data_IF_040335137987
#
_entry.id   IF_040335137987
#
_cell.length_a   1.000
_cell.length_b   1.000
_cell.length_c   1.000
_cell.angle_alpha   90.00
_cell.angle_beta   90.00
_cell.angle_gamma   90.00
#
_symmetry.space_group_name_H-M   'P 1'
#
loop_
_entity.id
_entity.type
_entity.pdbx_description
1 polymer ?
#
# COMPACT_ATOMS: atom_id res chain seq x y z
N UNK A 1 -10.78 15.05 1.84
CA UNK A 1 -12.03 13.95 2.22
C UNK A 1 -12.08 12.55 2.71
N UNK A 2 -11.05 12.01 1.58
CA UNK A 2 -10.83 10.72 1.43
C UNK A 2 -10.26 10.10 3.34
N UNK A 3 -9.19 10.90 3.71
CA UNK A 3 -8.22 10.49 4.86
C UNK A 3 -8.99 10.90 5.84
N UNK A 4 -9.54 12.17 6.82
CA UNK A 4 -10.53 12.16 7.60
C UNK A 4 -11.73 11.05 7.66
N UNK A 5 -12.14 10.44 6.79
CA UNK A 5 -13.46 9.82 6.42
C UNK A 5 -12.65 8.37 6.72
N UNK A 6 -11.63 8.20 6.28
CA UNK A 6 -11.32 6.78 7.37
C UNK A 6 -10.49 6.98 8.29
N UNK A 7 -10.09 7.72 9.06
CA UNK A 7 -10.08 7.51 10.30
C UNK A 7 -11.16 7.99 11.74
N UNK A 8 -12.51 8.60 10.99
CA UNK A 8 -13.89 8.86 11.46
C UNK A 8 -13.90 7.06 11.58
N UNK A 9 -14.33 6.44 10.04
CA UNK A 9 -14.33 4.94 9.96
C UNK A 9 -13.55 4.00 10.92
N UNK A 10 -12.83 4.38 11.60
CA UNK A 10 -11.81 3.49 12.41
C UNK A 10 -11.99 3.95 14.07
N UNK A 11 -12.87 4.81 13.89
CA UNK A 11 -13.11 5.75 15.29
C UNK A 11 -12.36 6.58 15.96
N UNK A 12 -11.31 6.88 15.16
CA UNK A 12 -9.44 7.56 15.77
C UNK A 12 -9.94 9.20 14.76
N UNK A 13 -10.48 9.87 15.29
CA UNK A 13 -11.03 11.41 14.84
C UNK A 13 -9.44 12.19 14.89
N UNK A 14 -8.35 11.55 15.38
CA UNK A 14 -7.13 11.75 15.76
C UNK A 14 -6.32 11.33 14.33
N UNK A 15 -6.73 10.97 13.69
CA UNK A 15 -5.70 10.61 12.33
C UNK A 15 -6.82 10.97 11.08
N UNK A 16 -5.91 11.63 10.05
CA UNK A 16 -6.35 11.35 8.45
C UNK A 16 -6.47 13.31 8.20
N UNK A 17 -6.35 14.03 9.61
CA UNK A 17 -6.64 15.37 9.54
C UNK A 17 -4.97 16.03 9.96
N UNK A 18 -5.01 17.51 9.43
CA UNK A 18 -3.52 18.25 9.65
C UNK A 18 -3.90 19.05 10.83
N UNK A 19 -4.37 19.04 11.69
CA UNK A 19 -4.75 19.90 12.93
C UNK A 19 -4.01 19.67 14.34
N UNK A 20 -3.70 20.56 15.15
CA UNK A 20 -2.86 20.59 16.60
C UNK A 20 -3.61 19.53 17.09
N UNK A 21 -2.92 18.62 18.12
CA UNK A 21 -3.70 17.56 18.91
C UNK A 21 -3.82 16.43 17.96
N UNK A 22 -3.73 16.10 17.20
CA UNK A 22 -3.93 15.40 15.92
C UNK A 22 -2.63 14.19 15.85
N UNK A 23 -2.53 13.21 15.67
CA UNK A 23 -0.93 12.35 15.30
C UNK A 23 -0.42 13.27 13.88
N UNK A 24 0.65 12.74 13.92
CA UNK A 24 1.87 13.56 13.30
C UNK A 24 1.88 12.56 12.20
N UNK A 25 1.03 11.84 11.26
CA UNK A 25 1.24 10.99 10.54
C UNK A 25 1.26 12.04 9.00
N UNK A 26 1.90 11.64 8.78
CA UNK A 26 2.61 13.11 7.36
C UNK A 26 3.20 12.21 6.39
N UNK A 27 2.48 12.64 5.12
CA UNK A 27 3.23 12.53 3.83
C UNK A 27 3.98 13.17 3.06
N UNK A 28 5.28 13.31 2.63
CA UNK A 28 5.68 14.64 1.77
C UNK A 28 6.00 13.76 0.28
N UNK A 29 5.47 14.38 -0.58
CA UNK A 29 6.06 14.29 -2.31
C UNK A 29 6.59 14.88 -2.57
N UNK A 30 7.51 14.32 -3.49
CA UNK A 30 8.36 14.91 -4.59
C UNK A 30 7.62 15.80 -5.65
N UNK A 31 7.84 16.73 -5.64
CA UNK A 31 7.64 17.52 -7.11
C UNK A 31 8.15 17.59 -8.47
N UNK A 32 9.85 16.78 -8.61
CA UNK A 32 10.19 17.00 -9.37
C UNK A 32 10.31 15.80 -10.64
N UNK A 33 9.90 14.56 -10.04
CA UNK A 33 9.48 13.64 -11.40
C UNK A 33 9.15 14.17 -12.55
N UNK A 34 9.28 13.65 -13.56
CA UNK A 34 8.34 14.05 -14.69
C UNK A 34 6.94 13.54 -14.77
N UNK A 35 6.43 12.38 -14.18
CA UNK A 35 5.04 12.91 -14.03
C UNK A 35 4.54 13.68 -12.81
N UNK A 36 4.96 14.15 -12.13
CA UNK A 36 4.48 15.29 -11.32
C UNK A 36 4.80 17.33 -11.68
N UNK A 37 5.40 17.41 -12.93
CA UNK A 37 6.09 18.30 -13.58
C UNK A 37 4.61 18.88 -14.10
N UNK A 38 4.91 19.91 -13.99
CA UNK A 38 3.22 20.70 -15.42
C UNK A 38 2.01 21.33 -14.39
N UNK A 39 1.70 20.86 -13.36
CA UNK A 39 0.19 21.48 -12.47
C UNK A 39 0.67 22.79 -11.57
N UNK A 40 -0.36 23.25 -12.28
CA UNK A 40 -0.38 24.32 -10.87
C UNK A 40 -1.18 24.19 -10.10
N UNK A 41 -1.99 23.28 -10.06
CA UNK A 41 -2.74 23.17 -8.54
C UNK A 41 -1.84 21.38 -7.80
N UNK A 42 -0.95 21.88 -6.93
CA UNK A 42 -0.47 20.47 -6.45
C UNK A 42 -1.52 18.98 -5.65
N UNK A 43 -2.72 19.19 -5.64
CA UNK A 43 -3.78 17.99 -4.53
C UNK A 43 -3.85 17.05 -6.48
N UNK A 44 -4.21 17.83 -7.35
CA UNK A 44 -4.36 17.92 -8.63
C UNK A 44 -3.51 16.66 -9.40
N UNK A 45 -2.53 17.45 -8.69
CA UNK A 45 -1.17 16.36 -9.14
C UNK A 45 -1.00 15.19 -8.74
N UNK A 46 -1.28 14.82 -7.15
CA UNK A 46 -1.10 14.06 -6.05
C UNK A 46 -2.34 13.04 -6.55
N UNK A 47 -3.15 13.64 -7.18
CA UNK A 47 -4.42 12.60 -7.38
C UNK A 47 -4.54 12.27 -8.33
N UNK A 48 -4.12 12.65 -9.37
CA UNK A 48 -4.40 12.02 -10.49
C UNK A 48 -2.85 11.22 -11.32
N UNK A 49 -1.28 11.74 -10.76
CA UNK A 49 -0.37 11.14 -10.95
C UNK A 49 0.76 10.29 -10.24
N UNK A 50 0.65 10.95 -9.09
CA UNK A 50 1.53 10.56 -8.03
C UNK A 50 1.44 9.20 -8.15
N UNK A 51 2.79 8.03 -7.44
CA UNK A 51 2.84 6.95 -7.04
C UNK A 51 3.72 6.59 -5.95
N UNK A 52 3.53 5.43 -5.04
CA UNK A 52 4.54 5.18 -4.00
C UNK A 52 5.62 5.75 -4.13
N UNK A 53 6.65 5.79 -5.64
CA UNK A 53 7.74 5.96 -5.95
C UNK A 53 7.90 7.71 -5.53
N UNK A 54 7.27 8.18 -5.19
CA UNK A 54 7.39 10.04 -5.36
C UNK A 54 7.43 10.37 -4.20
N UNK A 55 6.24 9.67 -3.28
CA UNK A 55 6.60 9.86 -1.66
C UNK A 55 8.20 10.05 -1.69
N UNK A 56 8.40 11.07 -1.04
CA UNK A 56 9.73 11.37 -0.48
C UNK A 56 10.10 11.02 1.29
N UNK A 57 9.39 11.49 1.83
CA UNK A 57 9.21 11.00 3.54
C UNK A 57 7.31 10.36 3.42
N UNK A 58 7.51 9.36 5.02
CA UNK A 58 6.40 8.77 5.63
C UNK A 58 6.92 9.25 6.92
N UNK A 59 6.01 10.36 7.68
CA UNK A 59 6.05 9.80 9.16
C UNK A 59 5.18 9.64 9.88
N UNK A 60 4.94 8.62 10.71
CA UNK A 60 4.25 8.01 11.67
C UNK A 60 4.30 8.40 13.16
N UNK A 61 2.82 8.89 13.42
CA UNK A 61 3.36 9.35 15.20
C UNK A 61 4.59 10.35 15.10
N UNK A 62 4.88 11.05 13.85
CA UNK A 62 6.29 11.83 14.11
C UNK A 62 7.37 11.09 13.58
N UNK A 63 7.78 10.27 13.61
CA UNK A 63 8.69 9.14 13.74
C UNK A 63 8.60 8.91 12.20
N UNK A 64 10.02 8.95 11.06
CA UNK A 64 10.06 8.66 9.82
C UNK A 64 10.20 7.24 9.83
N UNK A 65 9.29 6.99 8.68
CA UNK A 65 8.83 5.76 8.34
C UNK A 65 9.72 5.36 6.97
N UNK A 66 9.58 6.21 6.24
CA UNK A 66 10.55 6.64 5.21
C UNK A 66 11.22 7.76 5.11
N UNK A 67 12.46 8.14 4.50
CA UNK A 67 13.10 9.12 4.64
C UNK A 67 14.33 8.97 3.05
N UNK A 68 14.20 10.38 2.44
CA UNK A 68 14.77 10.54 1.25
C UNK A 68 14.57 9.20 0.36
N UNK A 69 13.42 8.87 -0.09
CA UNK A 69 12.88 7.54 -0.66
C UNK A 69 13.54 6.11 -0.28
N UNK A 70 14.23 6.14 0.86
CA UNK A 70 14.16 4.99 1.37
C UNK A 70 13.40 4.24 2.80
N UNK A 71 13.21 3.21 2.60
CA UNK A 71 12.52 2.65 4.14
C UNK A 71 13.66 3.03 5.51
N UNK A 72 12.65 3.04 6.54
CA UNK A 72 13.71 3.42 7.38
C UNK A 72 13.66 2.66 8.52
N UNK A 73 14.53 1.72 9.29
CA UNK A 73 13.38 1.31 11.02
C UNK A 73 13.56 2.69 12.15
N UNK A 74 12.23 3.00 12.03
CA UNK A 74 11.82 3.79 12.82
C UNK A 74 12.31 3.63 14.25
N UNK A 75 12.16 4.48 14.99
CA UNK A 75 12.06 4.27 16.70
C UNK A 75 11.06 3.66 17.01
N UNK A 76 11.78 2.36 18.04
CA UNK A 76 10.66 1.65 18.09
C UNK A 76 10.50 0.67 17.59
N UNK A 77 10.86 0.48 15.93
CA UNK A 77 10.87 -0.40 15.15
C UNK A 77 11.61 -1.90 15.61
N UNK A 78 10.78 -3.00 15.98
CA UNK A 78 11.64 -4.17 16.03
C UNK A 78 12.39 -5.16 14.61
N UNK A 79 12.24 -4.36 13.90
CA UNK A 79 12.58 -5.14 12.69
C UNK A 79 13.38 -3.75 11.65
N UNK A 80 14.69 -4.48 11.10
CA UNK A 80 15.00 -3.02 10.07
C UNK A 80 14.56 -4.08 8.36
N UNK A 81 14.18 -3.07 7.93
CA UNK A 81 14.03 -3.29 6.06
C UNK A 81 14.54 -4.67 5.90
N UNK A 82 15.74 -4.94 5.93
CA UNK A 82 16.91 -5.95 5.60
C UNK A 82 15.69 -7.25 6.35
N UNK A 83 16.14 -7.30 7.46
CA UNK A 83 15.01 -8.97 8.16
C UNK A 83 13.42 -8.63 7.68
N UNK A 84 12.79 -7.67 7.09
CA UNK A 84 11.68 -8.02 6.61
C UNK A 84 11.56 -8.55 5.18
N UNK A 85 12.45 -7.60 4.72
CA UNK A 85 12.68 -8.12 3.30
C UNK A 85 12.85 -9.92 3.27
N UNK A 86 14.12 -10.17 3.87
CA UNK A 86 14.20 -11.87 4.00
C UNK A 86 13.08 -12.88 4.40
N UNK A 87 12.21 -11.96 5.25
CA UNK A 87 11.31 -12.90 6.03
C UNK A 87 10.18 -13.02 4.85
N UNK A 88 9.62 -11.88 3.88
CA UNK A 88 9.15 -12.09 3.00
C UNK A 88 9.36 -12.53 2.49
N UNK A 89 10.77 -12.84 1.46
CA UNK A 89 11.30 -13.78 0.49
C UNK A 89 11.34 -14.95 0.68
N UNK A 90 11.36 -15.80 2.29
CA UNK A 90 11.22 -17.00 2.81
C UNK A 90 9.97 -17.47 3.06
N UNK A 91 8.99 -16.80 3.37
CA UNK A 91 7.35 -17.12 3.38
C UNK A 91 7.05 -16.97 1.65
N UNK A 92 7.10 -16.07 0.80
CA UNK A 92 6.98 -16.01 -0.02
C UNK A 92 7.56 -17.37 -0.94
N UNK A 93 8.62 -18.25 -1.08
CA UNK A 93 9.10 -19.73 -0.88
C UNK A 93 8.13 -20.59 -0.75
N UNK A 94 7.94 -20.07 0.55
CA UNK A 94 7.38 -21.87 0.98
C UNK A 94 5.50 -21.41 0.76
N UNK A 95 4.90 -20.12 0.30
CA UNK A 95 3.70 -20.18 -0.03
C UNK A 95 3.77 -20.36 -1.45
N UNK A 96 3.81 -20.22 -2.07
CA UNK A 96 3.80 -19.81 -4.05
C UNK A 96 3.90 -21.40 -4.47
N UNK A 97 4.58 -22.38 -3.86
CA UNK A 97 4.19 -23.55 -4.39
C UNK A 97 2.72 -24.17 -3.91
N UNK A 98 2.26 -23.54 -2.75
CA UNK A 98 1.00 -24.00 -2.51
C UNK A 98 0.00 -23.75 -3.18
N UNK A 99 -0.33 -22.44 -4.30
CA UNK A 99 -0.94 -22.41 -5.27
C UNK A 99 -1.00 -22.21 -6.22
N UNK A 100 -0.05 -22.87 -6.59
CA UNK A 100 0.06 -23.39 -8.31
C UNK A 100 -0.48 -24.79 -7.89
N UNK A 101 -1.53 -25.01 -7.44
CA UNK A 101 -2.51 -25.93 -8.24
C UNK A 101 -3.73 -24.91 -7.84
N UNK A 102 -4.21 -24.55 -9.11
CA UNK A 102 -6.15 -23.76 -8.55
C UNK A 102 -6.68 -24.50 -8.12
N UNK A 103 -7.69 -23.57 -7.24
CA UNK A 103 -8.72 -24.56 -6.25
C UNK A 103 -9.51 -25.26 -7.53
N UNK A 104 -10.22 -26.21 -7.50
CA UNK A 104 -11.80 -26.67 -8.25
C UNK A 104 -12.42 -25.90 -8.75
N UNK A 105 -12.63 -25.05 -9.40
CA UNK A 105 -13.62 -24.06 -9.78
C UNK A 105 -15.01 -24.85 -9.64
N UNK A 106 -15.76 -24.23 -8.51
CA UNK A 106 -17.09 -25.45 -8.59
C UNK A 106 -17.66 -24.94 -10.14
N UNK A 107 -18.73 -25.82 -10.31
CA UNK A 107 -19.26 -26.34 -11.80
C UNK A 107 -20.26 -25.44 -11.61
N UNK A 108 -20.84 -24.90 -10.63
CA UNK A 108 -21.81 -23.85 -10.53
C UNK A 108 -21.23 -22.39 -9.79
N UNK A 109 -21.74 -21.29 -10.72
CA UNK A 109 -21.27 -19.77 -9.65
C UNK A 109 -22.69 -19.72 -9.00
N UNK A 110 -22.75 -19.82 -7.65
CA UNK A 110 -23.31 -19.42 -6.65
C UNK A 110 -24.38 -20.50 -7.00
N UNK A 111 -24.32 -21.51 -7.44
CA UNK A 111 -25.24 -22.47 -7.61
C UNK A 111 -26.46 -22.55 -8.93
N UNK A 112 -26.30 -21.20 -9.30
CA UNK A 112 -26.98 -20.76 -10.03
C UNK A 112 -26.88 -21.13 -11.73
N UNK A 113 -25.66 -20.87 -12.30
CA UNK A 113 -25.76 -20.76 -13.60
C UNK A 113 -23.95 -21.67 -13.72
N UNK A 114 -24.01 -22.68 -14.19
CA UNK A 114 -22.94 -23.81 -14.72
C UNK A 114 -21.67 -22.78 -15.10
N UNK A 115 -20.57 -22.67 -14.53
CA UNK A 115 -19.53 -22.25 -15.23
C UNK A 115 -18.81 -23.50 -16.34
N UNK A 116 -19.20 -22.79 -18.07
CA UNK A 116 -18.34 -23.83 -19.04
C UNK A 116 -17.14 -23.72 -18.77
N UNK A 117 -16.46 -24.71 -19.33
CA UNK A 117 -15.26 -24.94 -19.94
C UNK A 117 -14.31 -23.79 -19.66
N UNK A 118 -13.83 -23.30 -18.45
CA UNK A 118 -13.12 -22.23 -18.07
C UNK A 118 -11.10 -22.50 -18.03
N UNK A 119 -11.03 -22.64 -19.08
CA UNK A 119 -9.06 -22.89 -18.78
C UNK A 119 -8.94 -22.28 -18.04
N UNK A 120 -7.69 -22.83 -16.96
CA UNK A 120 -7.35 -22.25 -15.77
C UNK A 120 -5.91 -21.30 -16.20
N UNK A 121 -5.92 -20.16 -16.64
CA UNK A 121 -4.80 -19.46 -16.95
C UNK A 121 -4.33 -18.82 -15.67
N UNK A 122 -2.80 -19.75 -15.39
CA UNK A 122 -2.43 -19.63 -14.02
C UNK A 122 -1.34 -18.59 -14.33
N UNK A 123 -1.05 -17.16 -13.79
CA UNK A 123 -0.47 -16.17 -14.41
C UNK A 123 1.14 -16.42 -13.36
N UNK A 124 1.16 -17.56 -12.37
CA UNK A 124 2.57 -17.57 -12.05
C UNK A 124 3.21 -18.42 -12.79
N UNK A 125 4.45 -17.01 -13.43
CA UNK A 125 5.43 -17.55 -13.69
C UNK A 125 6.96 -17.61 -12.97
#
# INVERSE_FOLDING_TARGET
>A
MWLQTGGLALRRPDIGVLQVGAKADILVFNSDPPNMLGWSDPVAAVILHANPGDIEHVLVDGQFRKRGFKLVGGEGTKWEWSDVRKRFLEAAKRIQPLVNTPTKVPEKLWGMADLGDVEVASTVV
#
